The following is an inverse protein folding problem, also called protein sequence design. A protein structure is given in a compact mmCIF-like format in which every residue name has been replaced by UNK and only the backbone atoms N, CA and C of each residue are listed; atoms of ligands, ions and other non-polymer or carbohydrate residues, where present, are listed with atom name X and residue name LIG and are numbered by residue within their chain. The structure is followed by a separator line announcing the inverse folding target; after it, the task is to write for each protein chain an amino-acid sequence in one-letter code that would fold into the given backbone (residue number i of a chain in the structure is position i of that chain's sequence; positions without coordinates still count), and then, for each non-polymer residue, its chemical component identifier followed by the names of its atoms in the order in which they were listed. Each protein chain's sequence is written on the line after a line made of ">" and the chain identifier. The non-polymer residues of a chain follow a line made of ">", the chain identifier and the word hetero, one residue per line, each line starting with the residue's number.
data_IF_166527613685
#
_entry.id   IF_166527613685
#
_cell.length_a   1.000
_cell.length_b   1.000
_cell.length_c   1.000
_cell.angle_alpha   90.00
_cell.angle_beta   90.00
_cell.angle_gamma   90.00
#
_symmetry.space_group_name_H-M   'P 1'
#
loop_
_entity.id
_entity.type
_entity.pdbx_description
1 polymer ?
#
# COMPACT_ATOMS: atom_id res chain seq x y z
N UNK A 1 -16.80 7.86 -9.67
CA UNK A 1 -16.04 6.58 -10.23
C UNK A 1 -14.79 6.60 -9.44
N UNK A 2 -14.47 5.40 -8.51
CA UNK A 2 -13.04 5.47 -7.70
C UNK A 2 -12.15 5.32 -8.28
N UNK A 3 -10.94 6.18 -8.34
CA UNK A 3 -9.61 5.87 -8.66
C UNK A 3 -8.70 6.01 -7.36
N UNK A 4 -7.46 4.69 -7.69
CA UNK A 4 -6.42 4.92 -6.06
C UNK A 4 -5.16 4.81 -7.48
N UNK A 5 -3.80 5.38 -6.62
CA UNK A 5 -2.80 5.65 -7.25
C UNK A 5 -1.70 5.88 -6.10
N UNK A 6 -0.40 6.02 -6.43
CA UNK A 6 0.80 6.05 -5.84
C UNK A 6 1.75 6.64 -6.03
N UNK A 7 3.11 6.37 -5.51
CA UNK A 7 4.71 7.08 -6.10
C UNK A 7 5.26 6.07 -5.08
N UNK A 8 6.17 5.47 -5.94
CA UNK A 8 7.26 4.53 -5.38
C UNK A 8 8.49 5.87 -5.66
N UNK A 9 9.16 5.78 -4.32
CA UNK A 9 10.31 6.92 -4.23
C UNK A 9 11.78 5.59 -3.57
N UNK A 10 12.61 5.78 -4.09
CA UNK A 10 13.98 5.34 -3.75
C UNK A 10 14.14 5.93 -2.30
N UNK A 11 15.50 5.73 -1.30
CA UNK A 11 15.86 5.58 -0.35
C UNK A 11 16.04 7.63 0.12
N UNK A 12 16.76 8.21 -1.15
CA UNK A 12 16.80 9.46 -1.45
C UNK A 12 15.67 10.83 -1.28
N UNK A 13 14.37 9.59 -1.25
CA UNK A 13 12.92 10.67 -1.51
C UNK A 13 12.93 10.85 -2.97
N UNK A 14 13.47 10.45 -3.92
CA UNK A 14 13.61 10.20 -5.74
C UNK A 14 12.39 9.23 -5.99
N UNK A 15 11.79 10.26 -7.42
CA UNK A 15 10.33 9.42 -7.59
C UNK A 15 11.30 8.53 -8.76
N UNK A 16 10.89 7.35 -8.25
CA UNK A 16 10.87 5.98 -9.13
C UNK A 16 10.26 5.93 -10.76
N UNK A 17 8.85 5.57 -9.55
CA UNK A 17 7.73 5.62 -10.63
C UNK A 17 6.22 6.28 -10.22
N UNK A 18 5.46 6.24 -10.74
CA UNK A 18 3.98 6.94 -10.59
C UNK A 18 2.94 5.85 -11.19
N UNK A 19 2.08 5.07 -10.03
CA UNK A 19 0.96 4.75 -10.80
C UNK A 19 -0.41 4.77 -11.04
N UNK A 20 -1.19 4.63 -10.91
CA UNK A 20 -2.67 4.77 -11.34
C UNK A 20 -3.60 3.66 -11.44
N UNK A 21 -4.66 3.42 -10.88
CA UNK A 21 -5.57 2.47 -11.12
C UNK A 21 -7.38 3.14 -10.99
N UNK A 22 -7.73 2.55 -12.14
CA UNK A 22 -9.58 2.07 -12.07
C UNK A 22 -9.91 2.03 -11.36
N UNK A 23 -11.40 1.92 -10.05
CA UNK A 23 -11.89 0.86 -9.37
C UNK A 23 -13.25 0.65 -9.31
N UNK A 24 -13.96 1.39 -10.04
CA UNK A 24 -14.82 1.99 -10.51
C UNK A 24 -15.98 2.17 -9.27
N UNK A 25 -16.45 1.87 -8.65
CA UNK A 25 -17.39 1.53 -7.11
C UNK A 25 -17.04 1.12 -5.78
N UNK A 26 -16.21 2.04 -5.20
CA UNK A 26 -15.27 1.54 -4.36
C UNK A 26 -15.53 2.45 -2.99
N UNK A 27 -15.44 2.16 -1.66
CA UNK A 27 -15.24 2.92 -0.48
C UNK A 27 -13.73 3.64 -0.36
N UNK A 28 -13.73 4.90 -0.03
CA UNK A 28 -12.09 5.46 0.30
C UNK A 28 -11.50 4.45 1.11
N UNK A 29 -11.47 3.89 2.62
CA UNK A 29 -11.04 2.69 2.70
C UNK A 29 -10.29 1.61 1.52
N UNK A 30 -11.23 0.50 0.85
CA UNK A 30 -10.98 0.30 -0.06
C UNK A 30 -9.78 0.72 -1.01
N UNK A 31 -10.09 1.74 -1.20
CA UNK A 31 -9.51 2.53 -2.74
C UNK A 31 -8.12 2.36 -2.04
N UNK A 32 -8.06 2.93 -0.85
CA UNK A 32 -6.56 2.58 -0.13
C UNK A 32 -5.86 1.46 0.39
N UNK A 33 -6.31 0.50 0.65
CA UNK A 33 -5.80 -0.99 0.36
C UNK A 33 -5.26 -1.49 -0.78
N UNK A 34 -5.70 -0.85 -2.23
CA UNK A 34 -5.77 -1.19 -3.03
C UNK A 34 -4.73 -0.43 -3.87
N UNK A 35 -4.16 0.50 -3.40
CA UNK A 35 -3.10 1.66 -3.45
C UNK A 35 -1.87 1.07 -2.96
N UNK A 36 -1.97 0.60 -1.74
CA UNK A 36 -1.43 0.03 -0.93
C UNK A 36 -0.65 -1.79 -1.98
N UNK A 37 -1.57 -2.16 -1.95
CA UNK A 37 -1.71 -3.41 -3.07
C UNK A 37 -0.86 -3.16 -4.13
N UNK A 38 -1.46 -2.70 -5.19
CA UNK A 38 -0.99 -2.34 -6.41
C UNK A 38 0.32 -1.26 -6.27
N UNK A 39 0.85 -0.57 -5.12
CA UNK A 39 2.23 -0.54 -4.84
C UNK A 39 3.26 -1.51 -4.46
N UNK A 40 2.85 -2.24 -3.35
CA UNK A 40 3.68 -3.78 -3.04
C UNK A 40 4.15 -4.62 -4.10
N UNK A 41 2.97 -5.21 -5.23
CA UNK A 41 3.61 -5.56 -6.10
C UNK A 41 4.14 -4.76 -7.31
N UNK A 42 4.50 -3.85 -7.71
CA UNK A 42 5.22 -2.88 -8.52
C UNK A 42 6.45 -3.14 -8.17
N UNK A 43 6.80 -2.74 -6.39
CA UNK A 43 8.17 -2.97 -5.66
C UNK A 43 8.33 -4.59 -6.21
N UNK A 44 7.55 -5.89 -5.19
CA UNK A 44 8.21 -6.62 -5.66
C UNK A 44 8.33 -7.18 -6.86
N UNK A 45 7.63 -7.00 -8.17
CA UNK A 45 8.39 -6.71 -9.38
C UNK A 45 9.53 -6.49 -9.50
N UNK A 46 10.38 -5.59 -9.23
CA UNK A 46 11.29 -4.97 -9.09
C UNK A 46 12.30 -5.60 -8.35
N UNK A 47 12.03 -6.37 -7.15
CA UNK A 47 12.98 -7.62 -6.37
C UNK A 47 13.93 -6.44 -5.38
N UNK A 48 12.94 -5.45 -4.90
CA UNK A 48 12.63 -4.87 -3.52
C UNK A 48 12.11 -5.62 -2.08
N UNK A 49 13.33 -5.89 -1.08
CA UNK A 49 12.79 -6.81 -0.41
C UNK A 49 12.25 -5.95 0.90
N UNK A 50 13.16 -4.46 1.08
CA UNK A 50 12.45 -3.51 2.39
C UNK A 50 12.10 -2.17 1.62
N UNK A 51 10.87 -2.40 2.29
CA UNK A 51 10.17 -0.83 1.88
C UNK A 51 9.37 -0.41 2.99
N UNK A 52 9.00 1.37 3.06
CA UNK A 52 8.35 1.94 3.93
C UNK A 52 7.00 2.25 3.15
N UNK A 53 6.54 1.85 3.70
CA UNK A 53 4.64 2.30 3.36
C UNK A 53 4.54 3.59 4.00
N UNK A 54 3.83 4.62 3.03
CA UNK A 54 3.11 5.68 3.60
C UNK A 54 1.94 5.95 3.34
N UNK A 55 1.05 6.34 4.22
CA UNK A 55 -0.29 6.60 3.82
C UNK A 55 -0.67 7.77 4.59
N UNK A 56 -1.85 8.13 3.97
CA UNK A 56 -2.44 9.11 4.32
C UNK A 56 -4.00 8.84 5.25
N UNK A 57 -4.22 7.92 5.47
CA UNK A 57 -4.95 7.06 6.05
C UNK A 57 -4.70 6.50 7.56
N UNK A 58 -5.35 6.95 8.53
CA UNK A 58 -4.65 6.45 10.36
C UNK A 58 -5.34 5.15 10.19
N UNK A 59 -6.52 5.03 9.45
CA UNK A 59 -7.65 3.43 10.02
C UNK A 59 -6.82 2.81 9.01
N UNK A 60 -6.43 2.74 7.64
CA UNK A 60 -5.35 1.85 6.56
C UNK A 60 -4.30 1.14 7.91
N UNK A 61 -3.38 2.50 7.87
CA UNK A 61 -2.23 2.29 8.75
C UNK A 61 -2.22 1.24 9.57
N UNK A 62 -3.60 1.90 10.20
CA UNK A 62 -3.36 1.00 11.93
C UNK A 62 -4.04 -0.80 11.66
N UNK A 63 -4.70 -1.46 10.36
CA UNK A 63 -5.27 -2.64 10.01
C UNK A 63 -4.20 -3.72 9.68
N UNK A 64 -3.38 -2.87 8.88
CA UNK A 64 -2.12 -3.13 7.92
C UNK A 64 -0.87 -3.71 9.45
N UNK A 65 -0.98 -2.64 10.53
CA UNK A 65 -0.06 -2.97 11.41
C UNK A 65 -0.33 -4.37 12.46
N UNK A 66 -2.05 -3.89 12.39
CA UNK A 66 -2.39 -4.85 12.96
C UNK A 66 -2.31 -6.76 12.86
N UNK A 67 -2.21 -6.63 11.47
CA UNK A 67 -2.45 -7.76 10.71
C UNK A 67 -1.10 -8.92 10.55
N UNK A 68 -0.46 -8.09 11.31
CA UNK A 68 1.20 -8.70 11.59
C UNK A 68 1.54 -9.16 13.08
N UNK A 69 0.00 -8.79 13.80
CA UNK A 69 0.08 -9.15 14.88
C UNK A 69 -0.59 -10.46 15.31
N UNK A 70 -0.94 -11.35 14.60
CA UNK A 70 -2.07 -12.49 14.41
C UNK A 70 -1.38 -13.94 14.59
N UNK A 71 -0.12 -14.07 14.61
CA UNK A 71 0.70 -15.76 14.24
C UNK A 71 1.38 -15.86 16.04
N UNK A 72 0.91 -15.55 17.45
CA UNK A 72 1.87 -15.68 18.40
C UNK A 72 0.62 -16.40 19.52
N UNK A 73 -0.60 -16.49 19.38
CA UNK A 73 -1.50 -16.99 20.55
C UNK A 73 -2.30 -18.03 19.77
N UNK A 74 -1.85 -19.34 19.52
CA UNK A 74 -3.03 -20.52 19.73
C UNK A 74 -2.57 -21.13 20.79
N UNK A 75 -3.67 -21.79 21.30
CA UNK A 75 -3.08 -22.73 22.63
C UNK A 75 -2.51 -24.10 22.14
#
# INVERSE_FOLDING_TARGET
>A
MATTGGIVRNRNGEWIIGFNRLLGSCSVFEAKLWEILDGLGIIIDRGYDHVRIQTDSLEVAKVIQKSHRRDVTRP
#
